data_IF_084597396609
#
_entry.id   IF_084597396609
#
_cell.length_a   1.000
_cell.length_b   1.000
_cell.length_c   1.000
_cell.angle_alpha   90.00
_cell.angle_beta   90.00
_cell.angle_gamma   90.00
#
_symmetry.space_group_name_H-M   'P 1'
#
loop_
_entity.id
_entity.type
_entity.pdbx_description
1 polymer ?
#
# COMPACT_ATOMS: atom_id res chain seq x y z
N UNK A 1 2.46 1.06 -19.11
CA UNK A 1 3.62 0.13 -18.20
C UNK A 1 3.72 1.51 -16.95
N UNK A 2 5.07 1.90 -16.93
CA UNK A 2 5.72 2.68 -16.16
C UNK A 2 4.65 4.02 -15.58
N UNK A 3 4.40 4.89 -16.93
CA UNK A 3 3.61 5.69 -16.51
C UNK A 3 2.00 5.30 -15.68
N UNK A 4 1.07 4.80 -15.63
CA UNK A 4 0.49 3.63 -15.04
C UNK A 4 1.04 3.62 -13.81
N UNK A 5 1.37 2.96 -13.19
CA UNK A 5 2.29 2.71 -12.01
C UNK A 5 2.58 4.10 -11.17
N UNK A 6 3.45 4.58 -11.93
CA UNK A 6 3.86 5.52 -11.02
C UNK A 6 2.60 7.13 -11.22
N UNK A 7 1.84 7.23 -12.16
CA UNK A 7 1.01 8.22 -12.01
C UNK A 7 0.07 8.05 -10.18
N UNK A 8 0.28 6.39 -10.11
CA UNK A 8 -1.16 6.07 -9.16
C UNK A 8 0.07 6.48 -7.72
N UNK A 9 1.75 6.32 -7.97
CA UNK A 9 2.75 6.70 -6.19
C UNK A 9 2.80 8.07 -6.35
N UNK A 10 1.98 9.68 -7.12
CA UNK A 10 2.89 10.76 -7.21
C UNK A 10 1.76 11.16 -5.86
N UNK A 11 0.92 10.69 -5.58
CA UNK A 11 0.48 11.03 -4.18
C UNK A 11 1.15 10.82 -2.67
N UNK A 12 2.32 10.15 -3.12
CA UNK A 12 3.13 10.14 -1.98
C UNK A 12 4.55 10.53 -1.52
N UNK A 13 4.57 11.05 -0.57
CA UNK A 13 5.98 11.82 -0.86
C UNK A 13 7.42 10.66 -0.31
N UNK A 14 7.50 10.18 0.41
CA UNK A 14 9.11 9.26 0.23
C UNK A 14 8.51 7.89 -0.29
N UNK A 15 9.28 7.30 -1.37
CA UNK A 15 9.14 6.29 -2.95
C UNK A 15 10.13 5.53 -2.36
N UNK A 16 10.18 4.19 -2.67
CA UNK A 16 11.23 3.45 -2.44
C UNK A 16 11.05 2.21 -4.17
N UNK A 17 11.97 2.92 -4.77
CA UNK A 17 11.82 1.65 -5.88
C UNK A 17 13.07 0.33 -5.60
N UNK A 18 12.91 -0.87 -6.02
CA UNK A 18 13.49 -1.99 -5.71
C UNK A 18 13.86 -2.28 -6.97
N UNK A 19 15.22 -2.76 -7.36
CA UNK A 19 16.10 -2.65 -8.46
C UNK A 19 15.73 -1.77 -9.89
N UNK A 20 15.78 -0.38 -9.75
CA UNK A 20 16.06 0.68 -10.53
C UNK A 20 16.26 0.85 -11.90
N UNK A 21 17.89 -0.56 -12.00
CA UNK A 21 18.30 -0.35 -13.02
C UNK A 21 18.79 0.19 -13.85
N UNK A 22 18.35 0.92 -14.87
CA UNK A 22 19.50 1.74 -15.66
C UNK A 22 18.43 3.54 -15.60
N UNK A 23 17.84 3.33 -15.09
CA UNK A 23 16.64 5.01 -14.06
C UNK A 23 15.58 5.31 -14.89
N UNK A 24 14.87 3.76 -16.06
CA UNK A 24 14.49 4.31 -16.50
C UNK A 24 12.60 4.68 -15.60
N UNK A 25 12.74 4.08 -14.73
CA UNK A 25 11.53 4.29 -13.78
C UNK A 25 11.74 5.82 -12.93
N UNK A 26 13.08 6.21 -12.87
CA UNK A 26 13.67 7.35 -11.80
C UNK A 26 13.29 8.54 -12.56
N UNK A 27 13.69 8.24 -13.66
CA UNK A 27 13.45 9.81 -14.56
C UNK A 27 11.74 10.31 -14.54
N UNK A 28 11.19 9.24 -15.16
CA UNK A 28 9.56 9.39 -15.04
C UNK A 28 8.91 9.61 -13.41
N UNK A 29 9.73 9.85 -12.23
CA UNK A 29 9.43 9.59 -11.00
C UNK A 29 9.74 11.41 -10.85
N UNK A 30 11.29 11.46 -11.33
CA UNK A 30 12.13 12.69 -10.87
C UNK A 30 11.01 13.98 -11.86
N UNK A 31 10.41 13.63 -13.02
CA UNK A 31 9.74 14.73 -13.85
C UNK A 31 8.22 15.41 -12.56
N UNK A 32 7.99 14.04 -12.16
CA UNK A 32 6.77 14.39 -11.35
C UNK A 32 6.60 14.38 -10.31
N UNK A 33 7.23 13.84 -8.92
CA UNK A 33 7.16 14.02 -8.10
C UNK A 33 7.80 15.29 -7.14
N UNK A 34 8.45 16.18 -7.85
CA UNK A 34 9.19 17.03 -7.43
C UNK A 34 8.62 18.63 -8.08
N UNK A 35 7.30 18.61 -8.56
CA UNK A 35 6.50 19.60 -8.12
C UNK A 35 6.36 20.01 -6.73
N UNK A 36 6.81 19.09 -6.01
CA UNK A 36 5.85 19.09 -4.05
C UNK A 36 7.43 18.51 -3.46
N UNK A 37 6.94 18.29 -2.10
CA UNK A 37 8.19 18.05 -0.85
C UNK A 37 7.94 16.22 -1.35
N UNK A 38 8.28 15.92 -2.00
CA UNK A 38 8.47 14.45 -2.16
C UNK A 38 10.04 13.79 -2.10
N UNK A 39 10.63 13.12 -1.55
CA UNK A 39 11.83 12.01 -1.70
C UNK A 39 11.60 10.43 -2.72
N UNK A 40 12.48 10.60 -3.40
CA UNK A 40 13.01 9.52 -4.35
C UNK A 40 13.82 8.46 -3.82
N UNK A 41 13.84 7.44 -2.82
CA UNK A 41 15.00 6.15 -2.96
C UNK A 41 14.95 5.27 -3.85
N UNK A 42 16.19 4.92 -4.71
CA UNK A 42 16.43 3.77 -5.43
C UNK A 42 17.29 3.23 -4.80
N UNK A 43 16.86 1.90 -4.83
CA UNK A 43 17.51 0.54 -4.22
C UNK A 43 18.08 -0.32 -5.47
N UNK A 44 19.67 -0.76 -5.99
CA UNK A 44 20.03 -1.62 -6.89
C UNK A 44 20.87 -2.66 -6.47
N UNK A 45 21.17 -3.89 -6.50
CA UNK A 45 21.97 -5.09 -6.26
C UNK A 45 23.05 -4.97 -7.09
N UNK A 46 22.86 -4.62 -8.06
CA UNK A 46 24.11 -4.54 -9.22
C UNK A 46 24.81 -3.17 -8.82
N UNK A 47 26.70 -3.10 -8.53
CA UNK A 47 27.66 -2.48 -8.23
C UNK A 47 27.31 -1.58 -9.84
N UNK A 48 27.29 -2.13 -11.03
CA UNK A 48 27.79 -1.31 -12.38
C UNK A 48 25.84 -0.71 -12.62
N UNK A 49 25.26 -1.46 -12.56
CA UNK A 49 24.32 -0.73 -12.41
C UNK A 49 23.66 0.66 -11.88
N UNK A 50 23.96 0.49 -10.56
CA UNK A 50 24.04 1.58 -9.40
C UNK A 50 24.93 2.69 -9.61
N UNK A 51 26.63 2.20 -10.01
CA UNK A 51 27.49 3.15 -10.62
C UNK A 51 27.30 4.12 -11.57
N UNK A 52 26.18 3.16 -12.65
CA UNK A 52 26.16 3.73 -14.03
C UNK A 52 25.08 4.81 -13.96
N UNK A 53 24.27 4.44 -13.50
CA UNK A 53 22.40 5.24 -13.14
C UNK A 53 22.91 6.25 -12.02
N UNK A 54 23.73 6.10 -11.30
CA UNK A 54 24.49 7.16 -10.44
C UNK A 54 24.37 8.20 -10.91
N UNK A 55 25.88 8.02 -11.75
CA UNK A 55 26.48 9.11 -12.40
C UNK A 55 25.71 10.11 -13.52
N UNK A 56 24.91 8.81 -13.89
CA UNK A 56 24.17 9.68 -15.01
C UNK A 56 22.82 10.76 -14.50
N UNK A 57 22.85 10.69 -13.36
CA UNK A 57 21.75 11.11 -12.27
C UNK A 57 22.09 12.47 -11.30
N UNK A 58 23.40 12.58 -11.76
CA UNK A 58 24.14 13.67 -10.65
C UNK A 58 23.33 14.94 -9.96
N UNK A 59 23.05 15.32 -10.99
CA UNK A 59 22.56 16.31 -10.58
C UNK A 59 21.24 16.29 -9.60
N UNK A 60 20.36 15.39 -9.97
CA UNK A 60 18.97 15.23 -8.96
C UNK A 60 19.40 14.65 -7.46
N UNK A 61 20.44 13.70 -7.75
CA UNK A 61 21.05 13.26 -6.45
C UNK A 61 21.85 14.66 -5.69
N UNK A 62 22.76 15.56 -6.34
CA UNK A 62 22.79 16.81 -6.23
C UNK A 62 22.11 17.85 -5.47
N UNK A 63 20.78 17.72 -5.61
CA UNK A 63 19.46 18.65 -5.40
C UNK A 63 18.64 17.84 -3.94
N UNK A 64 19.39 16.69 -3.93
CA UNK A 64 18.86 15.77 -2.74
C UNK A 64 17.56 15.15 -3.00
N UNK A 65 17.13 15.42 -4.15
CA UNK A 65 16.12 15.12 -4.55
C UNK A 65 15.77 13.51 -4.96
N UNK A 66 17.01 12.60 -5.31
CA UNK A 66 16.63 11.71 -5.56
C UNK A 66 17.80 10.84 -4.42
N UNK A 67 18.05 9.72 -3.74
CA UNK A 67 18.87 8.95 -3.15
C UNK A 67 18.70 7.63 -3.66
N UNK A 68 20.27 7.26 -4.57
CA UNK A 68 20.44 5.88 -4.46
C UNK A 68 21.52 4.89 -3.49
N UNK A 69 20.86 4.15 -3.56
CA UNK A 69 21.83 2.84 -2.39
C UNK A 69 21.96 1.82 -3.31
N UNK A 70 22.91 1.01 -3.87
CA UNK A 70 23.67 -0.14 -3.46
C UNK A 70 23.36 -1.21 -2.53
N UNK A 71 22.94 -2.09 -2.79
CA UNK A 71 22.40 -2.64 -1.67
C UNK A 71 23.05 -4.31 -2.08
N UNK A 72 23.61 -5.12 -0.94
CA UNK A 72 24.60 -6.40 -0.69
C UNK A 72 23.28 -7.56 -0.97
N UNK A 73 22.25 -6.93 -0.74
CA UNK A 73 20.99 -7.89 -0.47
C UNK A 73 19.27 -7.10 0.02
N UNK A 74 18.55 -7.20 -0.88
CA UNK A 74 16.90 -7.15 -0.37
C UNK A 74 16.41 -7.55 0.97
N UNK A 75 16.60 -8.18 1.69
CA UNK A 75 16.03 -8.61 2.74
C UNK A 75 16.75 -7.71 4.02
N UNK A 76 17.64 -7.32 4.04
CA UNK A 76 18.49 -5.81 4.53
C UNK A 76 18.23 -4.69 4.33
N UNK A 77 17.55 -4.23 4.43
CA UNK A 77 17.52 -2.50 4.08
C UNK A 77 17.40 -1.41 5.16
N UNK A 78 18.98 -0.57 4.76
CA UNK A 78 18.88 0.67 6.08
C UNK A 78 18.27 1.34 5.85
N UNK A 79 16.92 1.12 6.10
CA UNK A 79 16.18 1.52 6.49
C UNK A 79 14.92 1.40 8.25
N UNK A 80 14.59 3.00 7.98
CA UNK A 80 13.54 2.23 9.60
C UNK A 80 12.26 1.52 9.33
N UNK A 81 11.60 1.22 10.12
CA UNK A 81 10.26 0.20 10.33
C UNK A 81 9.29 1.72 9.90
N UNK A 82 8.80 0.96 9.31
CA UNK A 82 7.19 2.03 8.88
C UNK A 82 7.87 3.68 8.04
N UNK A 83 8.42 3.37 6.94
CA UNK A 83 9.16 4.52 7.00
C UNK A 83 8.86 5.54 5.80
N UNK A 84 8.41 4.40 4.42
CA UNK A 84 8.16 4.71 2.80
C UNK A 84 6.70 4.96 3.09
N UNK A 85 6.45 5.72 1.98
CA UNK A 85 4.75 5.50 1.93
C UNK A 85 4.23 5.05 0.56
N UNK A 86 5.10 4.33 -0.24
CA UNK A 86 4.73 3.47 -1.41
C UNK A 86 6.36 3.19 -1.99
N UNK A 87 6.47 1.77 -2.46
CA UNK A 87 6.84 0.90 -2.88
C UNK A 87 6.66 0.46 -4.31
N UNK A 88 7.71 0.37 -4.96
CA UNK A 88 7.61 -0.54 -6.29
C UNK A 88 8.63 -1.38 -6.66
N UNK A 89 8.08 -2.03 -7.90
CA UNK A 89 9.46 -2.44 -8.29
C UNK A 89 8.48 -3.06 -9.54
N UNK A 90 10.17 -2.74 -10.94
CA UNK A 90 9.60 -3.36 -11.98
C UNK A 90 10.27 -4.63 -13.24
N UNK A 91 9.67 -5.94 -13.37
CA UNK A 91 10.84 -6.55 -13.92
C UNK A 91 12.06 -7.31 -13.30
N UNK A 92 11.41 -7.29 -11.89
CA UNK A 92 12.63 -7.56 -10.87
C UNK A 92 12.56 -8.86 -9.90
N UNK A 93 11.54 -9.06 -9.30
CA UNK A 93 11.34 -10.05 -8.49
C UNK A 93 11.97 -11.59 -8.89
N UNK A 94 11.57 -11.76 -10.24
CA UNK A 94 12.24 -13.13 -10.49
C UNK A 94 13.89 -13.31 -10.55
N UNK A 95 14.59 -12.66 -10.12
CA UNK A 95 15.85 -12.54 -10.18
C UNK A 95 16.41 -12.52 -8.10
N UNK A 96 14.96 -12.47 -7.66
CA UNK A 96 15.06 -12.98 -6.51
C UNK A 96 15.19 -14.31 -6.22
N UNK A 97 15.75 -15.56 -5.64
CA UNK A 97 15.79 -16.74 -5.74
C UNK A 97 14.79 -17.30 -4.42
N UNK A 98 14.28 -18.12 -5.01
CA UNK A 98 13.27 -18.82 -3.77
C UNK A 98 13.19 -18.41 -2.19
N UNK A 99 14.45 -18.41 -2.00
CA UNK A 99 14.83 -18.43 -0.37
C UNK A 99 14.86 -17.05 0.01
N UNK A 100 15.11 -16.14 -0.74
CA UNK A 100 15.53 -14.87 -0.66
C UNK A 100 13.64 -13.86 -0.84
N UNK A 101 13.08 -14.45 -1.83
CA UNK A 101 12.03 -14.13 -2.15
C UNK A 101 10.93 -13.62 -0.96
N UNK A 102 10.52 -14.21 0.18
CA UNK A 102 10.42 -14.49 0.97
C UNK A 102 10.70 -13.14 2.43
N UNK A 103 12.12 -13.37 2.51
CA UNK A 103 12.66 -12.78 3.08
C UNK A 103 12.39 -11.26 2.41
N UNK A 104 13.06 -11.28 1.44
CA UNK A 104 12.60 -9.34 0.58
C UNK A 104 11.27 -9.00 1.23
N UNK A 105 10.03 -10.10 0.87
CA UNK A 105 8.80 -9.34 0.91
C UNK A 105 8.43 -9.51 2.64
N UNK A 106 8.93 -9.81 3.48
CA UNK A 106 8.78 -9.36 4.79
C UNK A 106 9.53 -7.75 4.90
N UNK A 107 10.71 -8.23 4.98
CA UNK A 107 11.83 -6.84 4.46
C UNK A 107 11.07 -5.31 4.12
N UNK A 108 10.40 -6.06 2.94
CA UNK A 108 9.08 -4.80 2.48
C UNK A 108 8.06 -4.09 3.16
N UNK A 109 7.54 -5.12 3.78
CA UNK A 109 6.72 -5.09 4.77
C UNK A 109 7.26 -4.26 5.92
N UNK A 110 8.66 -4.69 6.16
CA UNK A 110 8.67 -3.53 7.60
C UNK A 110 8.91 -1.96 7.31
N UNK A 111 9.68 -1.75 5.89
CA UNK A 111 9.55 -0.32 5.78
C UNK A 111 8.76 0.15 5.41
N UNK A 112 7.74 -0.32 4.50
CA UNK A 112 6.63 0.32 4.10
C UNK A 112 5.63 1.12 5.19
N UNK A 113 4.93 1.60 5.16
CA UNK A 113 3.70 2.58 6.52
C UNK A 113 2.49 1.69 5.96
N UNK A 114 2.12 1.30 7.21
CA UNK A 114 0.62 0.82 7.00
C UNK A 114 -0.23 1.82 6.02
N UNK A 115 -1.26 0.74 5.72
CA UNK A 115 -2.01 1.60 4.78
C UNK A 115 -1.47 1.85 3.37
N UNK A 116 -0.24 1.59 3.24
CA UNK A 116 0.22 2.36 2.05
C UNK A 116 0.89 0.88 0.96
N UNK A 117 0.84 1.28 -0.06
CA UNK A 117 0.71 0.12 -1.56
C UNK A 117 2.30 -0.27 -1.51
N UNK A 118 1.73 -1.45 -2.47
CA UNK A 118 2.87 -2.08 -2.47
C UNK A 118 2.78 -2.26 -4.53
N UNK A 119 3.42 -2.17 -5.54
CA UNK A 119 3.25 -1.94 -6.98
C UNK A 119 4.57 -2.74 -7.42
N UNK A 120 3.95 -3.72 -8.08
CA UNK A 120 4.72 -4.51 -9.36
C UNK A 120 3.88 -4.60 -10.53
N UNK A 121 5.20 -4.21 -11.45
CA UNK A 121 4.63 -4.07 -12.82
C UNK A 121 5.80 -5.66 -13.42
N UNK A 122 5.19 -6.04 -14.57
CA UNK A 122 6.14 -7.16 -15.03
C UNK A 122 5.67 -7.15 -16.55
N UNK A 123 6.13 -7.26 -17.63
CA UNK A 123 6.06 -7.49 -18.98
C UNK A 123 6.39 -9.42 -19.30
N UNK A 124 5.05 -9.72 -19.44
CA UNK A 124 4.74 -11.30 -19.23
C UNK A 124 5.41 -11.41 -20.99
N UNK A 125 5.27 -10.81 -21.93
CA UNK A 125 6.18 -10.84 -23.34
C UNK A 125 7.47 -10.70 -22.33
N UNK A 126 8.45 -10.25 -22.08
CA UNK A 126 9.73 -10.16 -21.78
C UNK A 126 9.79 -11.46 -21.20
N UNK A 127 9.24 -11.90 -20.27
CA UNK A 127 9.36 -12.67 -19.50
C UNK A 127 9.33 -14.43 -19.90
N UNK A 128 8.37 -14.38 -20.87
CA UNK A 128 8.11 -15.71 -21.66
C UNK A 128 9.29 -15.41 -23.00
N UNK A 129 9.77 -14.53 -23.21
CA UNK A 129 11.35 -14.37 -24.43
C UNK A 129 12.36 -15.17 -23.53
N UNK A 130 12.79 -14.29 -21.97
CA UNK A 130 13.73 -14.97 -21.41
C UNK A 130 13.18 -16.60 -21.15
N UNK A 131 12.25 -16.99 -20.59
CA UNK A 131 12.09 -18.31 -20.89
C UNK A 131 12.29 -19.13 -21.77
N UNK A 132 12.11 -19.01 -23.04
CA UNK A 132 12.31 -19.60 -24.29
C UNK A 132 13.86 -19.54 -24.56
N UNK A 133 14.42 -18.54 -24.34
CA UNK A 133 16.14 -18.32 -24.37
C UNK A 133 16.54 -19.11 -22.80
N UNK A 134 15.60 -19.91 -22.07
CA UNK A 134 16.18 -20.89 -20.98
C UNK A 134 17.37 -20.05 -20.48
N UNK A 135 16.92 -18.22 -19.90
CA UNK A 135 17.77 -17.52 -19.03
C UNK A 135 16.50 -17.78 -17.50
N UNK A 136 15.26 -17.72 -17.65
CA UNK A 136 14.30 -18.05 -16.59
C UNK A 136 13.75 -19.18 -16.80
N UNK A 137 13.23 -19.80 -15.50
CA UNK A 137 12.33 -21.41 -15.86
C UNK A 137 10.96 -20.20 -15.23
N UNK A 138 9.80 -20.96 -16.02
CA UNK A 138 8.44 -20.35 -15.60
C UNK A 138 8.13 -20.55 -14.00
N UNK A 139 8.85 -21.09 -13.14
CA UNK A 139 8.38 -20.54 -12.06
C UNK A 139 9.49 -19.53 -11.18
N UNK A 140 10.33 -19.15 -12.06
CA UNK A 140 10.73 -17.87 -11.38
C UNK A 140 10.10 -16.61 -11.77
N UNK A 141 9.22 -16.11 -12.55
CA UNK A 141 8.17 -15.58 -12.92
C UNK A 141 7.02 -15.90 -12.72
N UNK A 142 6.36 -16.85 -12.12
CA UNK A 142 5.26 -17.34 -11.57
C UNK A 142 4.56 -16.18 -10.91
N UNK A 143 3.84 -15.15 -11.29
CA UNK A 143 2.81 -14.44 -10.24
C UNK A 143 2.28 -14.53 -9.69
N UNK A 144 1.32 -16.07 -9.24
CA UNK A 144 1.28 -16.51 -8.30
C UNK A 144 1.96 -17.20 -7.03
N UNK A 145 2.73 -17.46 -7.35
CA UNK A 145 4.26 -17.16 -6.36
C UNK A 145 4.50 -16.16 -5.75
N UNK A 146 4.45 -15.34 -6.05
CA UNK A 146 4.89 -14.38 -5.16
C UNK A 146 3.91 -13.22 -4.87
N UNK A 147 2.16 -13.44 -5.05
CA UNK A 147 0.40 -13.25 -4.54
C UNK A 147 0.94 -13.97 -2.93
N UNK A 148 1.03 -15.07 -3.24
CA UNK A 148 1.17 -15.92 -2.24
C UNK A 148 2.56 -15.61 -1.19
N UNK A 149 3.57 -15.12 -1.56
CA UNK A 149 4.88 -14.78 -0.44
C UNK A 149 4.34 -13.16 0.06
N UNK A 150 3.73 -12.74 -1.12
CA UNK A 150 2.90 -10.91 -0.39
C UNK A 150 2.09 -11.39 0.57
N UNK A 151 1.06 -12.43 0.79
CA UNK A 151 0.57 -12.52 1.53
C UNK A 151 0.88 -13.45 2.86
N UNK A 152 2.03 -14.57 2.47
CA UNK A 152 2.61 -14.80 3.83
C UNK A 152 3.38 -13.37 4.56
N UNK A 153 3.83 -12.98 3.83
CA UNK A 153 4.83 -11.53 4.39
C UNK A 153 3.31 -10.94 5.42
N UNK A 154 2.45 -10.59 5.12
CA UNK A 154 1.36 -9.88 6.12
C UNK A 154 0.55 -8.52 5.27
N UNK A 155 1.32 -8.69 3.66
CA UNK A 155 0.12 -7.80 2.92
C UNK A 155 -1.10 -8.38 2.62
N UNK A 156 -2.06 -7.79 1.79
CA UNK A 156 -3.48 -7.35 2.14
C UNK A 156 -3.91 -7.04 1.20
N UNK A 157 -4.95 -6.93 0.79
CA UNK A 157 -6.06 -6.28 -0.56
C UNK A 157 -5.39 -6.46 -1.80
N UNK A 158 -4.86 -7.66 -2.13
CA UNK A 158 -3.84 -8.01 -3.29
C UNK A 158 -4.61 -8.23 -4.66
N UNK A 159 -4.72 -7.15 -5.39
CA UNK A 159 -5.11 -7.06 -7.04
C UNK A 159 -4.32 -7.30 -7.91
N UNK A 160 -4.30 -8.23 -9.14
CA UNK A 160 -3.93 -8.47 -10.23
C UNK A 160 -5.02 -7.19 -11.23
N UNK A 161 -3.73 -7.15 -11.85
CA UNK A 161 -4.63 -6.28 -13.03
C UNK A 161 -3.86 -6.44 -14.73
N UNK A 162 -4.75 -7.38 -15.75
CA UNK A 162 -4.25 -7.07 -17.03
C UNK A 162 -4.00 -6.01 -17.60
N UNK A 163 -3.02 -5.39 -18.45
CA UNK A 163 -3.03 -4.40 -19.13
C UNK A 163 -2.42 -4.92 -20.78
N UNK A 164 -3.10 -4.97 -21.79
CA UNK A 164 -2.53 -4.95 -22.78
C UNK A 164 -2.62 -3.57 -23.47
N UNK A 165 -1.24 -3.44 -24.09
CA UNK A 165 -1.05 -2.39 -24.51
C UNK A 165 -0.48 -2.63 -26.13
N UNK A 166 -1.63 -2.34 -27.07
CA UNK A 166 -1.26 -2.02 -27.84
C UNK A 166 -0.59 -1.02 -28.46
N UNK A 167 -0.24 -1.09 -30.24
CA UNK A 167 0.78 -0.43 -30.53
C UNK A 167 0.26 1.26 -30.73
N UNK A 168 0.28 2.52 -30.14
CA UNK A 168 0.25 3.68 -30.68
C UNK A 168 1.59 4.25 -31.33
N UNK A 169 0.80 4.24 -32.94
CA UNK A 169 2.25 4.28 -34.00
C UNK A 169 2.99 5.47 -33.80
N UNK A 170 4.21 5.82 -33.69
CA UNK A 170 4.96 6.69 -34.19
C UNK A 170 6.68 6.38 -33.38
N UNK A 171 7.04 5.98 -32.50
CA UNK A 171 8.07 5.56 -31.48
C UNK A 171 9.04 4.30 -32.04
N UNK A 172 8.77 3.55 -32.76
CA UNK A 172 9.55 2.09 -32.58
C UNK A 172 9.37 1.55 -33.95
N UNK A 173 10.65 1.70 -34.62
CA UNK A 173 10.59 0.81 -36.28
C UNK A 173 10.95 -0.63 -36.16
N UNK A 174 10.48 -1.30 -35.22
CA UNK A 174 11.22 -2.74 -35.47
C UNK A 174 9.89 -3.89 -35.75
N UNK A 175 10.16 -4.31 -36.82
CA UNK A 175 9.00 -4.74 -37.42
C UNK A 175 8.36 -6.21 -37.11
N UNK A 176 8.99 -6.71 -35.83
CA UNK A 176 8.31 -7.89 -35.35
C UNK A 176 7.97 -7.86 -34.07
N UNK A 177 6.92 -6.69 -33.46
CA UNK A 177 6.73 -6.76 -32.15
C UNK A 177 4.72 -6.94 -32.24
N UNK A 178 4.47 -7.94 -31.37
CA UNK A 178 3.10 -8.17 -31.07
C UNK A 178 2.84 -6.86 -29.93
N UNK A 179 2.08 -7.21 -29.90
CA UNK A 179 0.86 -6.27 -28.30
C UNK A 179 1.81 -6.39 -27.20
N UNK A 180 2.26 -5.64 -26.19
CA UNK A 180 2.87 -5.74 -25.00
C UNK A 180 1.59 -6.39 -23.96
N UNK A 181 1.53 -7.41 -23.09
CA UNK A 181 0.95 -7.95 -21.93
C UNK A 181 1.71 -7.84 -20.85
N UNK A 182 1.08 -6.68 -19.70
CA UNK A 182 1.57 -6.25 -18.90
C UNK A 182 0.57 -6.72 -17.53
N UNK A 183 1.30 -7.16 -16.90
CA UNK A 183 0.68 -7.47 -15.54
C UNK A 183 1.07 -6.65 -14.45
N UNK A 184 -0.25 -6.05 -13.38
CA UNK A 184 0.77 -5.18 -12.67
C UNK A 184 -0.08 -5.71 -11.38
N UNK A 185 0.39 -5.87 -10.33
CA UNK A 185 0.36 -6.58 -8.91
C UNK A 185 0.47 -5.21 -7.50
N UNK A 186 -0.83 -5.08 -7.44
CA UNK A 186 -1.41 -3.97 -5.87
C UNK A 186 -1.41 -4.88 -5.02
N UNK A 187 -0.58 -4.40 -3.63
CA UNK A 187 -0.58 -5.03 -2.28
C UNK A 187 -0.90 -3.75 -1.49
N UNK A 188 -1.26 -3.86 -0.54
CA UNK A 188 -1.24 -2.97 0.75
C UNK A 188 -1.01 -3.90 2.33
N UNK A 189 -0.15 -2.84 2.71
CA UNK A 189 0.19 -3.50 4.42
C UNK A 189 -0.77 -3.10 4.72
N UNK A 190 -1.72 -3.87 5.55
CA UNK A 190 -2.86 -3.48 6.47
C UNK A 190 -2.50 -2.24 7.25
N UNK A 191 -3.45 -1.50 7.25
CA UNK A 191 -3.65 -0.54 8.64
C UNK A 191 -3.32 -1.24 10.12
N UNK A 192 -2.48 -1.13 10.73
CA UNK A 192 -2.31 -1.79 12.19
C UNK A 192 -3.63 -2.40 12.87
N UNK A 193 -4.08 -3.69 12.79
CA UNK A 193 -5.26 -3.95 13.51
C UNK A 193 -5.17 -2.86 14.81
N UNK A 194 -6.00 -2.67 15.26
CA UNK A 194 -6.57 -1.84 16.74
C UNK A 194 -6.05 -3.07 17.22
N UNK A 195 -5.37 -2.66 18.59
CA UNK A 195 -4.62 -3.69 19.34
C UNK A 195 -5.77 -4.71 19.32
N UNK A 196 -5.91 -6.02 19.23
CA UNK A 196 -6.93 -7.09 19.79
C UNK A 196 -6.59 -6.84 21.33
N UNK A 197 -7.52 -6.04 22.00
CA UNK A 197 -7.51 -5.55 23.38
C UNK A 197 -7.84 -7.11 24.33
N UNK A 198 -6.67 -7.46 25.27
CA UNK A 198 -7.17 -8.57 25.37
C UNK A 198 -8.47 -9.38 25.83
N UNK A 199 -9.06 -10.08 25.48
CA UNK A 199 -10.35 -10.62 25.92
C UNK A 199 -10.68 -10.40 26.91
N UNK A 200 -9.94 -10.04 28.46
CA UNK A 200 -10.59 -9.54 29.70
C UNK A 200 -10.59 -8.51 29.36
N UNK A 201 -10.06 -7.60 28.94
CA UNK A 201 -10.43 -5.84 28.71
C UNK A 201 -11.73 -5.83 27.47
N UNK A 202 -11.95 -6.47 26.93
CA UNK A 202 -13.30 -6.86 26.00
C UNK A 202 -14.12 -7.04 26.95
N UNK A 203 -14.12 -8.20 27.44
CA UNK A 203 -15.25 -8.66 28.54
C UNK A 203 -15.60 -6.90 29.89
N UNK A 204 -14.70 -6.80 30.48
CA UNK A 204 -14.41 -5.36 30.98
C UNK A 204 -15.29 -4.22 30.49
N UNK A 205 -14.90 -3.93 28.65
CA UNK A 205 -15.82 -2.91 28.49
C UNK A 205 -17.04 -3.34 28.25
N UNK A 206 -17.17 -4.29 27.90
CA UNK A 206 -18.53 -5.17 27.41
C UNK A 206 -19.55 -4.89 28.97
N UNK A 207 -18.83 -5.23 29.57
CA UNK A 207 -19.91 -5.00 31.19
C UNK A 207 -19.74 -3.86 31.36
N UNK A 208 -18.88 -2.66 31.20
CA UNK A 208 -19.09 -1.35 31.74
C UNK A 208 -20.28 -0.61 30.48
N UNK A 209 -20.30 -0.54 29.52
CA UNK A 209 -20.81 -0.05 28.28
C UNK A 209 -22.24 -0.81 28.84
N UNK A 210 -22.65 -2.03 29.13
CA UNK A 210 -24.21 -2.75 29.38
C UNK A 210 -24.60 -1.48 30.59
N UNK A 211 -23.93 -1.60 31.57
CA UNK A 211 -23.91 -0.74 32.76
C UNK A 211 -24.53 0.63 32.48
N UNK A 212 -23.82 1.25 31.61
CA UNK A 212 -24.29 2.88 31.86
C UNK A 212 -25.35 2.46 30.66
N UNK A 213 -25.65 1.79 29.83
CA UNK A 213 -26.74 1.72 29.00
C UNK A 213 -28.20 1.63 30.01
N UNK A 214 -27.73 0.72 30.80
CA UNK A 214 -28.45 0.14 31.76
C UNK A 214 -28.87 1.65 33.06
N UNK A 215 -28.29 2.13 33.07
CA UNK A 215 -28.25 3.73 34.27
C UNK A 215 -28.56 4.72 33.20
N UNK A 216 -28.44 4.98 32.03
CA UNK A 216 -29.07 5.65 31.21
C UNK A 216 -30.62 4.97 30.94
N UNK A 217 -31.33 4.21 31.06
CA UNK A 217 -32.56 3.89 30.90
C UNK A 217 -32.99 4.12 32.03
N UNK A 218 -32.64 3.30 32.97
CA UNK A 218 -33.24 4.14 34.50
C UNK A 218 -33.53 5.44 34.37
N UNK A 219 -33.05 6.53 34.07
CA UNK A 219 -32.71 7.73 34.39
C UNK A 219 -33.79 7.90 33.54
N UNK A 220 -33.84 7.53 32.19
CA UNK A 220 -34.87 7.85 31.36
C UNK A 220 -36.52 7.64 31.74
N UNK A 221 -36.05 6.37 32.19
CA UNK A 221 -37.53 5.82 32.74
C UNK A 221 -38.24 6.93 33.94
N UNK A 222 -37.14 7.34 35.07
CA UNK A 222 -37.19 7.83 36.10
C UNK A 222 -37.76 9.68 35.84
N UNK A 223 -37.15 9.99 34.66
CA UNK A 223 -37.53 11.10 34.30
C UNK A 223 -38.70 11.46 33.97
N UNK A 224 -39.10 10.24 32.45
CA UNK A 224 -40.65 10.45 32.02
C UNK A 224 -41.49 10.32 33.19
N UNK A 225 -41.88 9.00 34.20
CA UNK A 225 -42.38 8.71 35.42
C UNK A 225 -42.57 10.01 35.83
N UNK A 226 -41.63 11.13 36.02
CA UNK A 226 -41.71 12.51 37.08
C UNK A 226 -42.51 13.51 36.08
N UNK A 227 -42.51 13.33 34.60
CA UNK A 227 -42.96 14.18 33.58
C UNK A 227 -44.75 13.94 33.45
N UNK A 228 -45.04 12.96 33.46
CA UNK A 228 -46.10 12.38 34.00
C UNK A 228 -46.59 12.33 34.71
N UNK A 229 -46.47 12.28 35.85
CA UNK A 229 -47.46 12.57 37.30
C UNK A 229 -47.15 14.30 37.45
N UNK A 230 -46.76 15.20 36.71
CA UNK A 230 -46.36 16.15 36.66
C UNK A 230 -47.90 16.76 35.49
N UNK A 231 -47.58 16.03 34.54
CA UNK A 231 -49.13 15.93 33.62
C UNK A 231 -49.94 16.15 34.53
N UNK A 232 -50.67 14.65 34.98
CA UNK A 232 -51.59 14.60 35.92
C UNK A 232 -52.32 15.62 36.77
N UNK A 233 -51.27 15.86 37.58
CA UNK A 233 -51.48 17.25 38.47
C UNK A 233 -51.83 18.46 37.96
N UNK A 234 -51.60 18.76 37.09
CA UNK A 234 -51.51 19.72 35.79
C UNK A 234 -52.97 19.66 35.50
N UNK A 235 -53.68 18.65 34.81
CA UNK A 235 -54.56 18.32 34.47
C UNK A 235 -55.80 18.09 35.20
N UNK A 236 -55.29 17.96 36.63
CA UNK A 236 -56.50 17.18 37.47
C UNK A 236 -56.57 19.08 38.25
N UNK A 237 -55.18 20.10 38.09
CA UNK A 237 -56.18 21.37 38.64
C UNK A 237 -56.72 22.68 37.46
N UNK A 238 -56.65 21.73 36.05
CA UNK A 238 -57.31 22.65 34.92
C UNK A 238 -58.74 22.11 35.28
N UNK A 239 -59.21 20.60 35.39
CA UNK A 239 -60.56 20.57 35.78
C UNK A 239 -61.31 20.91 36.73
N UNK A 240 -60.42 21.54 38.47
CA UNK A 240 -61.04 21.67 39.10
C UNK A 240 -61.36 23.41 38.84
N UNK A 241 -60.83 24.07 37.99
CA UNK A 241 -61.25 25.75 37.26
C UNK A 241 -62.88 25.61 36.49
N UNK A 242 -62.72 24.17 35.90
CA UNK A 242 -64.02 24.54 35.09
C UNK A 242 -65.23 24.18 35.73
N UNK A 243 -65.40 23.72 37.07
CA UNK A 243 -66.65 23.01 38.45
C UNK A 243 -67.07 24.42 38.76
N UNK A 244 -66.12 25.76 38.51
CA UNK A 244 -66.58 26.90 39.74
C UNK A 244 -66.83 28.10 39.02
N UNK A 245 -67.37 28.04 37.52
CA UNK A 245 -68.43 29.20 36.74
C UNK A 245 -69.42 28.66 36.19
#
# INVERSE_FOLDING_TARGET
>A
MLRKIILEMLIYDYILEVGFGRGNGVELILEKVFPGNGQYYGIELSNYMADVTSSEMLDDITRTKAMFSQVGMFNFLPYNTDFFNALFHIDVFYAWNTKNLKENCEEFYRVLKPGCPLFCAMDLRKLHRLAEYRILSKFDYDPMRYVETLEQSGFGCIKLEYERIDKNSNLDSSANDKAREILLIHATKPLKKREILPAKILEALETDIRRTELDESISKSISGQSKEVLNQRKNLMLNLDDETS
#
